data_IF_201056940543
#
_entry.id   IF_201056940543
#
_cell.length_a   1.000
_cell.length_b   1.000
_cell.length_c   1.000
_cell.angle_alpha   90.00
_cell.angle_beta   90.00
_cell.angle_gamma   90.00
#
_symmetry.space_group_name_H-M   'P 1'
#
loop_
_entity.id
_entity.type
_entity.pdbx_description
1 polymer ?
#
# COMPACT_ATOMS: atom_id res chain seq x y z
N UNK A 1 6.10 -5.68 13.80
CA UNK A 1 6.50 -3.88 13.28
C UNK A 1 6.87 -4.01 12.27
N UNK A 2 7.28 -4.97 11.19
CA UNK A 2 7.97 -4.96 9.96
C UNK A 2 6.96 -4.17 8.91
N UNK A 3 5.79 -5.15 9.28
CA UNK A 3 3.95 -4.46 8.28
C UNK A 3 3.80 -3.16 8.72
N UNK A 4 3.60 -2.63 9.54
CA UNK A 4 3.33 -0.98 9.78
C UNK A 4 4.37 -0.19 9.71
N UNK A 5 5.71 -0.67 9.30
CA UNK A 5 6.98 0.03 8.48
C UNK A 5 6.58 0.09 7.01
N UNK A 6 6.11 -0.66 6.29
CA UNK A 6 5.71 -1.07 4.83
C UNK A 6 4.40 -0.41 4.50
N UNK A 7 3.67 -0.34 5.42
CA UNK A 7 2.61 0.11 5.01
C UNK A 7 2.49 1.63 5.48
N UNK A 8 3.78 2.31 6.08
CA UNK A 8 3.82 3.67 6.06
C UNK A 8 4.23 4.08 4.89
N UNK A 9 5.38 3.43 4.27
CA UNK A 9 5.78 3.80 3.12
C UNK A 9 4.65 3.80 1.76
N UNK A 10 3.88 2.78 2.21
CA UNK A 10 3.01 2.68 1.02
C UNK A 10 1.86 3.89 1.31
N UNK A 11 1.48 5.20 2.36
CA UNK A 11 1.19 5.90 2.56
C UNK A 11 1.72 7.23 2.08
N UNK A 12 3.08 7.15 1.83
CA UNK A 12 4.25 8.19 1.23
C UNK A 12 3.96 8.15 0.37
N UNK A 13 3.88 6.80 -0.49
CA UNK A 13 3.66 6.37 -2.22
C UNK A 13 2.36 7.13 -2.37
N UNK A 14 1.54 6.91 -1.77
CA UNK A 14 0.01 7.47 -1.90
C UNK A 14 0.18 9.16 -1.61
N UNK A 15 0.78 9.70 -1.16
CA UNK A 15 1.21 11.38 -1.01
C UNK A 15 1.64 11.77 -2.02
N UNK A 16 2.75 10.86 -2.45
CA UNK A 16 3.18 11.23 -3.94
C UNK A 16 2.53 11.41 -4.87
N UNK A 17 1.60 10.27 -4.99
CA UNK A 17 1.10 10.05 -6.01
C UNK A 17 -0.31 11.59 -6.23
N UNK A 18 -0.66 12.31 -5.23
CA UNK A 18 -1.51 13.03 -5.03
C UNK A 18 -2.65 12.80 -4.18
N UNK A 19 -2.92 11.53 -3.68
CA UNK A 19 -3.53 11.30 -2.57
C UNK A 19 -3.78 11.98 -1.30
N UNK A 20 -5.28 13.19 -1.15
CA UNK A 20 -4.92 13.51 0.06
C UNK A 20 -5.57 13.01 1.40
N UNK A 21 -4.25 12.70 2.06
CA UNK A 21 -4.82 11.34 3.25
C UNK A 21 -5.40 12.37 4.28
N UNK A 22 -6.58 11.55 4.69
CA UNK A 22 -7.22 12.28 6.23
C UNK A 22 -7.76 11.30 6.89
N UNK A 23 -7.05 11.71 8.09
CA UNK A 23 -6.63 11.22 9.45
C UNK A 23 -8.26 10.05 9.53
N UNK A 24 -8.73 10.83 9.78
CA UNK A 24 -10.39 9.33 9.49
C UNK A 24 -10.78 8.61 8.51
N UNK A 25 -9.53 8.49 7.18
CA UNK A 25 -9.63 7.81 6.31
C UNK A 25 -9.32 5.95 7.04
N UNK A 26 -9.74 5.19 6.75
CA UNK A 26 -9.63 3.68 7.23
C UNK A 26 -8.84 3.13 5.73
N UNK A 27 -8.37 1.98 6.25
CA UNK A 27 -7.63 1.40 5.11
C UNK A 27 -8.61 0.83 3.48
N UNK A 28 -9.86 0.68 4.05
CA UNK A 28 -10.47 0.43 2.70
C UNK A 28 -10.83 1.60 1.98
N UNK A 29 -11.08 2.42 2.27
CA UNK A 29 -11.32 4.00 1.73
C UNK A 29 -9.95 4.21 0.87
N UNK A 30 -8.48 3.72 1.82
CA UNK A 30 -7.79 4.36 1.56
C UNK A 30 -7.32 3.37 -0.07
N UNK A 31 -7.54 1.99 0.26
CA UNK A 31 -7.79 1.29 -1.42
C UNK A 31 -8.07 1.34 -1.51
N UNK A 32 -9.82 2.00 -1.64
CA UNK A 32 -10.59 2.22 -3.20
C UNK A 32 -10.35 3.45 -3.57
N UNK A 33 -9.78 4.74 -2.52
CA UNK A 33 -9.12 5.87 -3.61
C UNK A 33 -8.13 5.58 -4.26
N UNK A 34 -7.30 4.68 -3.66
CA UNK A 34 -6.07 4.19 -4.44
C UNK A 34 -5.74 3.96 -5.64
N UNK A 35 -6.63 3.18 -6.01
CA UNK A 35 -7.30 2.15 -7.30
C UNK A 35 -7.69 3.38 -8.45
N UNK A 36 -8.10 4.34 -7.99
CA UNK A 36 -8.20 5.60 -9.33
C UNK A 36 -6.73 6.16 -9.56
N UNK A 37 -5.77 5.82 -8.51
CA UNK A 37 -4.73 6.91 -9.06
C UNK A 37 -3.52 5.80 -9.76
N UNK A 38 -4.24 4.40 -9.35
CA UNK A 38 -2.80 3.53 -9.45
C UNK A 38 -3.59 2.84 -11.01
N UNK A 39 -2.73 2.03 -11.86
CA UNK A 39 -2.51 1.41 -12.47
C UNK A 39 -3.66 -0.13 -12.74
N UNK A 40 -4.45 -0.30 -13.64
CA UNK A 40 -4.91 -1.75 -12.95
C UNK A 40 -4.33 -3.09 -12.87
N UNK A 41 -2.83 -2.62 -13.20
CA UNK A 41 -2.01 -3.36 -13.48
C UNK A 41 -1.29 -4.13 -11.83
N UNK A 42 -1.45 -2.59 -11.01
CA UNK A 42 -1.14 -2.11 -9.73
C UNK A 42 -2.31 -2.48 -8.48
N UNK A 43 -3.03 -2.96 -8.68
CA UNK A 43 -4.47 -3.18 -7.88
C UNK A 43 -4.04 -4.56 -7.27
N UNK A 44 -3.88 -5.95 -7.64
CA UNK A 44 -3.41 -6.75 -7.06
C UNK A 44 -2.35 -6.66 -6.12
N UNK A 45 -0.99 -5.47 -6.06
CA UNK A 45 -0.11 -5.31 -5.20
C UNK A 45 -0.91 -4.24 -3.90
N UNK A 46 -2.25 -3.08 -4.52
CA UNK A 46 -3.01 -2.43 -3.51
C UNK A 46 -3.97 -3.03 -2.78
N UNK A 47 -4.22 -4.68 -2.67
CA UNK A 47 -5.40 -5.01 -1.94
C UNK A 47 -4.24 -6.12 -1.52
N UNK A 48 -3.06 -6.27 -1.67
CA UNK A 48 -2.39 -7.18 -1.15
C UNK A 48 -1.87 -6.64 -0.06
N UNK A 49 -1.46 -5.03 -0.06
CA UNK A 49 -0.91 -4.32 0.94
C UNK A 49 -1.82 -4.38 2.00
N UNK A 50 -3.22 -4.23 1.77
CA UNK A 50 -4.35 -3.65 2.71
C UNK A 50 -4.64 -5.26 3.72
N UNK A 51 -4.18 -6.32 2.73
CA UNK A 51 -5.10 -7.52 3.60
C UNK A 51 -3.42 -7.83 4.43
N UNK A 52 -2.62 -7.74 4.27
CA UNK A 52 -1.33 -8.21 4.96
C UNK A 52 -1.49 -7.15 5.99
N UNK A 53 -1.56 -5.78 5.76
CA UNK A 53 -2.02 -4.67 7.57
C UNK A 53 -3.14 -5.19 7.68
N UNK A 54 -4.51 -5.73 7.54
CA UNK A 54 -5.65 -6.08 8.00
C UNK A 54 -5.11 -7.37 9.19
N UNK A 55 -4.77 -8.48 8.52
CA UNK A 55 -3.92 -9.00 9.20
C UNK A 55 -2.91 -8.92 10.28
N UNK A 56 -2.12 -8.20 9.99
CA UNK A 56 -1.09 -7.85 11.24
C UNK A 56 -1.27 -7.03 12.58
N UNK A 57 -3.21 -6.04 12.12
CA UNK A 57 -3.43 -5.17 13.74
C UNK A 57 -4.69 -6.10 13.78
N UNK A 58 -5.73 -6.87 13.05
CA UNK A 58 -6.70 -7.32 13.89
C UNK A 58 -6.98 -9.28 13.50
N UNK A 59 -5.98 -9.67 13.42
CA UNK A 59 -5.68 -11.05 13.31
C UNK A 59 -5.14 -12.25 14.18
N UNK A 60 -5.46 -13.17 14.83
CA UNK A 60 -4.91 -13.94 15.99
C UNK A 60 -4.06 -14.58 15.08
N UNK A 61 -3.94 -14.64 14.09
CA UNK A 61 -2.30 -15.25 13.49
C UNK A 61 -1.21 -14.37 12.96
N UNK A 62 -0.64 -15.02 13.71
CA UNK A 62 1.05 -14.11 13.55
C UNK A 62 1.09 -13.79 12.04
N UNK A 63 1.84 -12.49 11.55
CA UNK A 63 2.54 -12.62 10.50
C UNK A 63 3.82 -13.37 10.63
N UNK A 64 3.54 -13.53 9.25
CA UNK A 64 5.06 -14.59 8.84
C UNK A 64 6.07 -13.96 8.04
N UNK A 65 7.05 -14.31 7.97
CA UNK A 65 8.14 -13.61 7.02
C UNK A 65 7.70 -13.75 5.22
N UNK A 66 6.86 -14.27 5.00
CA UNK A 66 6.17 -14.55 4.07
C UNK A 66 5.66 -13.21 3.65
N UNK A 67 4.73 -12.70 4.42
CA UNK A 67 3.66 -11.61 4.81
C UNK A 67 4.84 -10.44 4.64
N UNK A 68 5.92 -10.54 5.70
CA UNK A 68 6.75 -9.42 5.24
C UNK A 68 7.56 -9.03 4.01
N UNK A 69 7.75 -10.33 2.99
CA UNK A 69 8.62 -10.30 2.27
C UNK A 69 7.33 -9.31 1.13
N UNK A 70 6.21 -9.98 1.21
CA UNK A 70 4.93 -9.79 0.11
C UNK A 70 4.34 -8.28 0.22
N UNK A 71 4.51 -8.03 1.67
CA UNK A 71 4.21 -6.46 1.38
C UNK A 71 5.36 -5.11 0.79
N UNK A 72 6.82 -6.22 1.43
CA UNK A 72 7.67 -5.37 0.70
C UNK A 72 7.26 -4.88 -1.07
N UNK A 73 7.43 -6.04 -1.18
CA UNK A 73 7.59 -6.25 -3.17
C UNK A 73 6.23 -5.38 -3.47
N UNK A 74 5.56 -5.59 -2.90
CA UNK A 74 3.60 -4.69 -3.39
C UNK A 74 4.09 -3.23 -3.14
N UNK A 75 4.94 -2.94 -2.20
CA UNK A 75 5.63 -1.33 -1.59
C UNK A 75 6.48 -1.23 -3.41
N UNK A 76 7.24 -1.91 -3.58
CA UNK A 76 8.12 -1.85 -4.53
C UNK A 76 7.61 -2.09 -6.18
N UNK A 77 6.26 -2.32 -6.36
CA UNK A 77 5.72 -2.38 -7.48
C UNK A 77 4.94 -0.55 -7.32
N UNK A 78 4.36 -0.32 -6.28
CA UNK A 78 3.54 0.59 -6.15
C UNK A 78 4.75 1.82 -6.43
N UNK A 79 6.01 1.74 -5.86
CA UNK A 79 6.73 2.67 -5.71
C UNK A 79 7.27 2.87 -7.40
N UNK A 80 7.48 1.98 -7.90
CA UNK A 80 8.20 2.06 -9.40
C UNK A 80 6.98 2.50 -10.10
N UNK A 81 6.13 2.32 -10.08
CA UNK A 81 4.64 3.03 -10.87
C UNK A 81 4.84 4.76 -10.61
N UNK A 82 5.10 5.48 -9.26
CA UNK A 82 4.84 6.49 -8.99
C UNK A 82 6.33 7.10 -8.99
N UNK A 83 7.02 6.13 -9.72
CA UNK A 83 8.33 7.00 -9.99
C UNK A 83 8.41 7.29 -11.41
N UNK A 84 7.47 6.07 -12.03
CA UNK A 84 7.54 6.28 -13.55
C UNK A 84 6.33 7.66 -14.02
N UNK A 85 5.57 7.90 -13.02
CA UNK A 85 4.65 8.92 -13.25
C UNK A 85 5.39 9.86 -12.86
N UNK A 86 6.24 10.23 -12.02
CA UNK A 86 6.90 11.13 -11.45
C UNK A 86 7.94 12.19 -13.06
N UNK A 87 8.51 10.80 -13.74
CA UNK A 87 9.18 11.27 -14.71
C UNK A 87 8.70 11.77 -15.58
N UNK A 88 7.72 11.45 -16.30
CA UNK A 88 6.46 12.13 -17.24
C UNK A 88 6.01 13.35 -17.00
N UNK A 89 5.75 13.86 -15.69
CA UNK A 89 5.66 15.43 -15.38
C UNK A 89 7.00 16.29 -15.43
#
# INVERSE_FOLDING_TARGET
KAVRYYYRKFLRICLRMGYPLDDSDNSAIIEQNAKRMFRPESFSSLSSVRKIYIKARYSEHKVTESDVNQIKQDCDVLRKECDQMEKRT
#
